data_IF_596378401322
#
_entry.id   IF_596378401322
#
_cell.length_a   1.000
_cell.length_b   1.000
_cell.length_c   1.000
_cell.angle_alpha   90.00
_cell.angle_beta   90.00
_cell.angle_gamma   90.00
#
_symmetry.space_group_name_H-M   'P 1'
#
loop_
_entity.id
_entity.type
_entity.pdbx_description
1 polymer ?
#
# COMPACT_ATOMS: atom_id res chain seq x y z
N UNK A 1 -23.65 -3.76 43.15
CA UNK A 1 -22.86 -4.72 42.07
C UNK A 1 -23.14 -4.56 40.75
N UNK A 2 -22.04 -4.69 40.49
CA UNK A 2 -21.65 -4.09 38.91
C UNK A 2 -23.09 -4.88 38.03
N UNK A 3 -23.10 -4.85 36.47
CA UNK A 3 -22.03 -4.65 35.69
C UNK A 3 -23.25 -4.37 34.32
N UNK A 4 -22.88 -2.94 34.01
CA UNK A 4 -21.98 -2.18 32.43
C UNK A 4 -22.71 -2.36 31.68
N UNK A 5 -23.65 -0.84 30.76
CA UNK A 5 -23.81 -0.42 29.71
C UNK A 5 -23.03 -1.77 28.33
N UNK A 6 -24.16 -1.39 27.70
CA UNK A 6 -23.75 -1.65 26.24
C UNK A 6 -22.72 -0.72 25.63
N UNK A 7 -21.57 -1.20 24.79
CA UNK A 7 -21.49 -0.59 23.79
C UNK A 7 -21.09 -1.39 22.39
N UNK A 8 -21.88 -0.90 21.56
CA UNK A 8 -21.57 -1.42 20.34
C UNK A 8 -20.08 -0.74 19.90
N UNK A 9 -19.39 -2.34 19.11
CA UNK A 9 -17.68 -1.67 19.04
C UNK A 9 -17.95 -0.80 17.35
N UNK A 10 -18.29 0.29 17.23
CA UNK A 10 -17.97 0.95 16.15
C UNK A 10 -16.37 1.92 16.22
N UNK A 11 -16.30 0.80 15.24
CA UNK A 11 -14.40 0.83 14.93
C UNK A 11 -14.21 1.94 14.63
N UNK A 12 -13.26 3.35 15.17
CA UNK A 12 -13.43 4.54 14.47
C UNK A 12 -12.92 4.54 12.93
N UNK A 13 -13.57 5.09 12.22
CA UNK A 13 -13.02 5.21 10.38
C UNK A 13 -11.75 6.71 11.07
N UNK A 14 -10.75 5.98 11.48
CA UNK A 14 -9.45 6.23 11.72
C UNK A 14 -8.64 6.16 10.52
N UNK A 15 -9.01 6.78 9.60
CA UNK A 15 -8.41 7.27 7.88
C UNK A 15 -8.67 8.50 7.39
N UNK A 16 -8.54 9.51 8.09
CA UNK A 16 -7.89 10.98 8.11
C UNK A 16 -7.87 10.91 6.59
N UNK A 17 -8.44 11.69 5.70
CA UNK A 17 -7.92 12.28 4.39
C UNK A 17 -7.30 12.74 4.06
N UNK A 18 -5.92 11.42 3.95
CA UNK A 18 -5.06 11.87 3.17
C UNK A 18 -5.31 12.63 2.28
N UNK A 19 -5.10 14.09 2.62
CA UNK A 19 -4.46 15.51 1.75
C UNK A 19 -4.16 14.44 0.51
N UNK A 20 -5.02 14.79 -0.73
CA UNK A 20 -4.61 14.22 -2.50
C UNK A 20 -3.07 15.00 -2.68
N UNK A 21 -2.50 14.22 -2.17
CA UNK A 21 -0.67 14.59 -2.98
C UNK A 21 -1.25 14.26 -4.23
N UNK A 22 -0.57 14.54 -5.67
CA UNK A 22 -0.90 13.43 -7.15
C UNK A 22 -0.60 11.87 -6.78
N UNK A 23 -1.34 11.38 -5.97
CA UNK A 23 -1.07 9.76 -5.12
C UNK A 23 -0.77 9.08 -6.77
N UNK A 24 -1.42 8.72 -7.83
CA UNK A 24 -1.00 8.63 -9.12
C UNK A 24 -0.06 7.41 -9.39
N UNK A 25 0.94 8.05 -9.33
CA UNK A 25 2.52 7.53 -9.35
C UNK A 25 3.04 6.95 -8.52
N UNK A 26 3.13 7.19 -6.87
CA UNK A 26 3.31 6.73 -6.02
C UNK A 26 2.86 5.75 -5.48
N UNK A 27 1.11 5.37 -6.04
CA UNK A 27 0.54 4.39 -5.40
C UNK A 27 0.25 3.26 -6.77
N UNK A 28 0.56 4.09 -7.65
CA UNK A 28 0.77 2.97 -9.04
C UNK A 28 1.90 2.04 -9.14
N UNK A 29 2.99 2.78 -8.17
CA UNK A 29 4.27 2.17 -8.30
C UNK A 29 4.39 0.80 -7.57
N UNK A 30 3.51 1.22 -6.02
CA UNK A 30 3.77 0.42 -4.56
C UNK A 30 2.45 -1.00 -5.16
N UNK A 31 1.61 -0.38 -6.22
CA UNK A 31 0.65 -1.47 -6.61
C UNK A 31 1.30 -2.73 -7.15
N UNK A 32 2.11 -1.83 -8.17
CA UNK A 32 3.34 -2.70 -9.48
C UNK A 32 3.91 -3.70 -8.66
N UNK A 33 4.91 -2.89 -7.47
CA UNK A 33 5.92 -3.54 -6.89
C UNK A 33 5.01 -4.79 -5.93
N UNK A 34 4.47 -4.68 -5.22
CA UNK A 34 3.48 -5.43 -4.33
C UNK A 34 2.24 -6.90 -5.28
N UNK A 35 2.62 -6.58 -6.52
CA UNK A 35 1.67 -7.42 -8.01
C UNK A 35 3.06 -7.82 -7.58
N UNK A 36 4.49 -7.72 -8.20
CA UNK A 36 5.80 -8.42 -8.56
C UNK A 36 6.17 -9.13 -7.78
N UNK A 37 6.21 -8.41 -6.32
CA UNK A 37 6.72 -9.48 -5.11
C UNK A 37 6.02 -10.48 -4.96
N UNK A 38 4.61 -10.77 -4.85
CA UNK A 38 3.61 -12.19 -5.11
C UNK A 38 3.89 -12.37 -5.97
N UNK A 39 4.12 -12.82 -7.18
CA UNK A 39 4.62 -12.87 -8.31
C UNK A 39 6.39 -13.62 -8.30
N UNK A 40 7.11 -12.71 -8.09
CA UNK A 40 8.03 -13.54 -7.94
C UNK A 40 8.82 -13.43 -6.44
N UNK A 41 8.52 -14.33 -5.80
CA UNK A 41 9.27 -14.88 -4.08
C UNK A 41 10.65 -15.21 -4.26
N UNK A 42 10.93 -15.65 -5.07
CA UNK A 42 12.52 -16.26 -5.32
C UNK A 42 13.47 -15.03 -6.03
N UNK A 43 13.05 -13.68 -6.25
CA UNK A 43 13.51 -12.74 -7.00
C UNK A 43 15.03 -12.15 -6.76
N UNK A 44 16.29 -12.66 -7.69
CA UNK A 44 17.23 -12.05 -7.24
C UNK A 44 17.49 -10.83 -7.15
N UNK A 45 18.07 -10.10 -6.07
CA UNK A 45 18.29 -8.48 -6.08
C UNK A 45 18.53 -7.53 -7.35
N UNK A 46 19.04 -8.47 -8.32
CA UNK A 46 19.05 -7.60 -9.65
C UNK A 46 17.67 -7.57 -10.40
N UNK A 47 17.08 -8.94 -10.40
CA UNK A 47 15.90 -8.67 -10.80
C UNK A 47 14.73 -7.81 -9.90
N UNK A 48 14.98 -7.78 -8.95
CA UNK A 48 14.54 -6.57 -8.03
C UNK A 48 14.72 -5.08 -8.79
N UNK A 49 15.61 -4.80 -8.67
CA UNK A 49 15.96 -3.29 -8.88
C UNK A 49 15.68 -3.20 -10.34
N UNK A 50 15.70 -4.06 -11.30
CA UNK A 50 15.66 -3.88 -12.65
C UNK A 50 13.92 -4.10 -13.20
N UNK A 51 13.36 -4.80 -12.04
CA UNK A 51 12.03 -4.29 -11.84
C UNK A 51 11.12 -2.94 -11.31
N UNK A 52 11.88 -2.31 -10.51
CA UNK A 52 11.74 -0.94 -9.52
C UNK A 52 11.50 -0.27 -10.76
N UNK A 53 12.73 -0.08 -11.48
CA UNK A 53 13.15 1.28 -12.34
C UNK A 53 12.10 0.84 -13.66
N UNK A 54 11.93 -0.16 -13.99
CA UNK A 54 10.31 -0.18 -14.47
C UNK A 54 9.29 0.34 -14.29
N UNK A 55 9.05 -0.07 -13.19
CA UNK A 55 7.34 0.47 -12.13
C UNK A 55 7.86 2.17 -11.99
N UNK A 56 9.07 2.99 -11.74
CA UNK A 56 9.17 4.06 -11.78
C UNK A 56 9.45 4.39 -13.01
N UNK A 57 9.52 4.47 -14.02
CA UNK A 57 9.15 4.94 -15.49
C UNK A 57 7.70 4.93 -15.68
N UNK A 58 6.87 3.13 -15.32
CA UNK A 58 5.50 3.73 -16.00
C UNK A 58 4.73 4.38 -14.86
N UNK A 59 5.45 4.60 -13.14
CA UNK A 59 4.11 5.06 -12.74
C UNK A 59 4.90 6.77 -13.00
N UNK A 60 5.80 7.31 -13.79
CA UNK A 60 6.33 8.48 -13.71
C UNK A 60 6.90 9.17 -12.09
N UNK A 61 7.19 8.30 -11.63
CA UNK A 61 8.07 8.72 -10.19
C UNK A 61 9.54 8.86 -10.57
#
# INVERSE_FOLDING_TARGET
MSTVLTRPATAPMASRHLRRIPHGGIALYETLKAAWLSANPDASPADYEAAMVRFARLAGV
#
